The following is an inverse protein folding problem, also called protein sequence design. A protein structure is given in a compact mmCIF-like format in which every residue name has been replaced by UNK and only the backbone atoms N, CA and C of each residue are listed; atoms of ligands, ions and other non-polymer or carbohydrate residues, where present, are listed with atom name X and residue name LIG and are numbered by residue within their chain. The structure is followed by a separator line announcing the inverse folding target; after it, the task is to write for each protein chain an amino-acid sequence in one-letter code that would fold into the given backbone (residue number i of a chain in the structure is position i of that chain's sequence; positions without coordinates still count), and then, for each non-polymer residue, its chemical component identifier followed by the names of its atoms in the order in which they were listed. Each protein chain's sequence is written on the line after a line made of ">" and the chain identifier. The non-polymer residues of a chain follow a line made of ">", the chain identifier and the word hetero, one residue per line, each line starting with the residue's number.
data_IF_897700124929
#
_entry.id   IF_897700124929
#
_cell.length_a   1.000
_cell.length_b   1.000
_cell.length_c   1.000
_cell.angle_alpha   90.00
_cell.angle_beta   90.00
_cell.angle_gamma   90.00
#
_symmetry.space_group_name_H-M   'P 1'
#
loop_
_entity.id
_entity.type
_entity.pdbx_description
1 polymer ?
#
# COMPACT_ATOMS: atom_id res chain seq x y z
N UNK A 1 9.40 6.57 8.47
CA UNK A 1 8.64 7.08 8.08
C UNK A 1 9.03 7.31 7.10
N UNK A 2 8.58 8.53 5.47
CA UNK A 2 9.07 9.14 4.16
C UNK A 2 10.47 9.68 4.30
N UNK A 3 11.30 8.89 3.49
CA UNK A 3 12.69 9.65 3.38
C UNK A 3 13.14 10.45 2.55
N UNK A 4 13.50 12.28 3.02
CA UNK A 4 13.34 12.77 1.34
C UNK A 4 14.87 11.95 0.73
N UNK A 5 15.56 10.95 0.79
CA UNK A 5 16.57 10.58 -0.21
C UNK A 5 16.06 9.33 -1.14
N UNK A 6 14.61 8.82 -0.48
CA UNK A 6 13.88 7.88 -1.28
C UNK A 6 12.98 8.91 -2.69
N UNK A 7 12.61 10.03 -2.07
CA UNK A 7 12.36 11.03 -2.75
C UNK A 7 13.27 11.38 -3.88
N UNK A 8 14.64 11.99 -3.70
CA UNK A 8 15.19 12.28 -4.54
C UNK A 8 15.75 11.07 -5.67
N UNK A 9 16.26 10.08 -5.32
CA UNK A 9 16.11 9.10 -5.98
C UNK A 9 14.72 8.82 -6.92
N UNK A 10 14.03 8.73 -6.56
CA UNK A 10 12.61 8.10 -7.68
C UNK A 10 12.51 9.44 -8.09
N UNK A 11 12.39 10.52 -8.24
CA UNK A 11 12.57 12.31 -8.91
C UNK A 11 13.68 11.58 -10.22
N UNK A 12 14.74 11.35 -9.75
CA UNK A 12 15.83 10.69 -10.42
C UNK A 12 15.51 9.76 -12.04
N UNK A 13 15.35 8.40 -11.37
CA UNK A 13 14.74 7.60 -12.44
C UNK A 13 13.35 8.34 -12.64
N UNK A 14 12.79 8.61 -12.59
CA UNK A 14 11.06 9.29 -13.41
C UNK A 14 12.20 10.77 -14.08
N UNK A 15 12.92 10.97 -13.85
CA UNK A 15 13.22 12.14 -14.78
C UNK A 15 14.33 11.32 -15.79
N UNK A 16 15.18 10.15 -15.39
CA UNK A 16 15.94 9.57 -16.49
C UNK A 16 14.94 8.93 -17.51
N UNK A 17 13.35 8.16 -16.93
CA UNK A 17 12.82 7.57 -18.41
C UNK A 17 11.77 8.44 -19.10
N UNK A 18 12.15 10.05 -18.88
CA UNK A 18 11.60 10.76 -20.06
C UNK A 18 12.21 10.42 -21.30
N UNK A 19 12.04 10.97 -22.36
CA UNK A 19 12.55 10.74 -23.77
C UNK A 19 13.83 12.03 -23.31
N UNK A 20 14.64 12.06 -24.15
CA UNK A 20 16.09 12.25 -24.35
C UNK A 20 15.70 14.22 -24.69
N UNK A 21 14.85 14.14 -25.69
CA UNK A 21 14.14 15.80 -25.78
C UNK A 21 13.85 16.36 -24.58
N UNK A 22 13.57 15.40 -23.56
CA UNK A 22 13.34 16.51 -22.65
C UNK A 22 14.16 16.55 -20.96
N UNK A 23 15.28 15.61 -21.61
CA UNK A 23 16.30 15.30 -20.43
C UNK A 23 17.19 16.58 -20.70
N UNK A 24 17.19 16.93 -22.06
CA UNK A 24 18.07 17.87 -22.09
C UNK A 24 17.81 19.54 -21.33
N UNK A 25 16.76 19.53 -20.91
CA UNK A 25 16.01 20.67 -20.59
C UNK A 25 16.54 20.85 -18.98
N UNK A 26 17.49 22.36 -18.88
CA UNK A 26 18.25 22.28 -17.86
C UNK A 26 17.71 21.71 -16.15
N UNK A 27 18.43 22.41 -15.15
CA UNK A 27 18.62 22.09 -13.76
C UNK A 27 16.93 22.74 -13.14
N UNK A 28 16.56 23.86 -13.95
CA UNK A 28 15.38 24.49 -13.61
C UNK A 28 14.01 23.82 -13.32
N UNK A 29 14.11 22.72 -14.59
CA UNK A 29 12.67 21.83 -14.99
C UNK A 29 13.19 20.46 -13.77
N UNK A 30 14.22 20.60 -13.54
CA UNK A 30 14.58 18.94 -12.35
C UNK A 30 13.86 19.18 -11.05
N UNK A 31 14.25 20.72 -10.69
CA UNK A 31 13.57 21.39 -9.58
C UNK A 31 12.04 21.59 -9.11
N UNK A 32 11.79 21.97 -10.14
CA UNK A 32 10.22 22.16 -10.61
C UNK A 32 9.32 20.88 -10.90
N UNK A 33 9.77 20.12 -11.33
CA UNK A 33 9.61 18.80 -11.60
C UNK A 33 9.87 18.08 -10.27
N UNK A 34 10.80 17.81 -9.59
CA UNK A 34 10.95 17.58 -7.93
C UNK A 34 9.83 18.06 -7.27
N UNK A 35 9.54 19.49 -7.30
CA UNK A 35 8.56 20.13 -6.24
C UNK A 35 6.76 19.46 -6.36
N UNK A 36 6.39 19.27 -8.01
CA UNK A 36 5.45 18.87 -8.08
C UNK A 36 4.94 17.63 -8.11
N UNK A 37 6.14 16.57 -7.90
CA UNK A 37 6.23 15.34 -7.34
C UNK A 37 5.79 15.14 -5.92
N UNK A 38 6.37 16.30 -5.65
CA UNK A 38 6.57 16.21 -3.77
C UNK A 38 5.13 17.09 -3.89
N UNK A 39 4.19 18.02 -3.97
CA UNK A 39 3.13 18.02 -3.86
C UNK A 39 2.03 17.11 -4.00
N UNK A 40 2.58 15.72 -5.17
CA UNK A 40 1.52 14.99 -6.09
C UNK A 40 1.40 13.96 -4.86
N UNK A 41 2.79 13.59 -4.14
CA UNK A 41 2.76 12.99 -3.27
C UNK A 41 2.44 12.99 -2.05
N UNK A 42 2.37 14.26 -1.61
CA UNK A 42 1.95 15.25 -0.47
C UNK A 42 0.20 14.97 -0.11
N UNK A 43 -0.20 15.31 -1.55
CA UNK A 43 -1.90 14.78 -1.51
C UNK A 43 -2.47 13.18 -1.92
N UNK A 44 -1.17 12.19 -2.16
CA UNK A 44 -1.63 10.92 -2.09
C UNK A 44 -1.90 10.55 -0.24
N UNK A 45 -2.93 10.05 0.27
CA UNK A 45 -2.87 8.72 1.41
C UNK A 45 -1.82 8.30 1.51
N UNK A 46 -0.60 8.05 1.68
CA UNK A 46 0.44 7.14 1.51
C UNK A 46 0.65 6.67 3.19
N UNK A 47 0.57 5.60 3.16
CA UNK A 47 1.16 5.18 4.31
C UNK A 47 2.71 4.46 4.64
N UNK A 48 2.92 3.86 5.16
CA UNK A 48 4.52 3.69 5.26
C UNK A 48 4.33 2.18 4.85
N UNK A 49 5.48 1.89 4.64
CA UNK A 49 5.62 0.00 4.14
C UNK A 49 5.54 -0.91 5.68
N UNK A 50 5.89 -0.01 6.69
CA UNK A 50 5.46 -0.69 8.19
C UNK A 50 3.90 -0.72 8.99
N UNK A 51 3.29 0.31 8.45
CA UNK A 51 2.16 0.53 8.72
C UNK A 51 0.94 -0.51 7.90
N UNK A 52 1.41 -0.51 5.99
CA UNK A 52 0.92 -1.73 5.42
C UNK A 52 0.93 -3.23 5.70
N UNK A 53 2.11 -3.48 6.25
CA UNK A 53 2.56 -4.81 6.88
C UNK A 53 1.84 -5.35 8.10
N UNK A 54 1.69 -4.23 8.83
CA UNK A 54 1.17 -4.20 10.49
C UNK A 54 -0.37 -4.98 9.75
N UNK A 55 -1.26 -3.57 9.24
CA UNK A 55 -2.34 -3.85 8.53
C UNK A 55 -2.42 -5.35 7.76
N UNK A 56 -1.55 -5.43 7.11
CA UNK A 56 -1.81 -7.08 5.82
C UNK A 56 -2.00 -8.17 7.40
N UNK A 57 -0.79 -8.00 8.50
CA UNK A 57 -1.13 -8.92 9.59
C UNK A 57 -2.73 -9.05 9.97
N UNK A 58 -2.77 -7.61 10.96
CA UNK A 58 -4.28 -8.01 11.18
C UNK A 58 -5.27 -8.61 10.19
N UNK A 59 -5.39 -8.22 8.96
CA UNK A 59 -6.10 -9.44 8.16
C UNK A 59 -5.79 -10.27 8.09
N UNK A 60 -5.27 -11.03 8.08
CA UNK A 60 -4.33 -12.19 7.82
C UNK A 60 -5.47 -13.06 9.10
N UNK A 61 -4.44 -12.27 10.44
CA UNK A 61 -5.22 -12.78 11.68
C UNK A 61 -6.85 -12.97 11.51
N UNK A 62 -7.46 -11.83 11.00
CA UNK A 62 -8.85 -11.72 10.54
C UNK A 62 -9.81 -12.57 9.99
N UNK A 63 -8.86 -13.22 8.56
CA UNK A 63 -9.49 -14.27 7.83
C UNK A 63 -9.15 -15.32 8.60
N UNK A 64 -8.35 -15.64 9.74
CA UNK A 64 -7.69 -16.97 10.24
C UNK A 64 -9.36 -17.45 11.07
N UNK A 65 -9.82 -15.84 11.87
CA UNK A 65 -10.46 -16.01 12.99
C UNK A 65 -12.35 -16.23 12.41
N UNK A 66 -12.20 -16.01 11.20
CA UNK A 66 -13.43 -15.85 10.38
C UNK A 66 -13.91 -17.36 9.91
N UNK A 67 -12.89 -18.09 9.64
CA UNK A 67 -12.85 -19.41 8.92
C UNK A 67 -12.99 -19.98 10.50
N UNK A 68 -12.30 -19.84 11.66
CA UNK A 68 -12.79 -20.33 12.80
C UNK A 68 -14.25 -20.55 13.69
N UNK A 69 -14.29 -18.87 12.91
CA UNK A 69 -16.06 -18.54 13.90
C UNK A 69 -17.22 -19.93 12.75
N UNK A 70 -16.74 -19.51 11.48
CA UNK A 70 -17.76 -20.48 10.39
C UNK A 70 -17.68 -21.93 10.98
N UNK A 71 -16.52 -22.45 11.11
CA UNK A 71 -16.58 -23.97 11.60
C UNK A 71 -17.25 -24.06 12.84
N UNK A 72 -17.42 -23.36 13.73
CA UNK A 72 -18.08 -23.60 14.88
C UNK A 72 -19.99 -23.58 14.68
N UNK A 73 -19.96 -22.22 13.55
CA UNK A 73 -21.63 -22.01 13.46
C UNK A 73 -21.93 -23.44 12.94
N UNK A 74 -21.07 -24.21 11.56
CA UNK A 74 -21.40 -25.29 10.98
C UNK A 74 -20.95 -26.41 11.86
N UNK A 75 -20.70 -26.71 12.83
CA UNK A 75 -20.57 -27.65 13.87
C UNK A 75 -22.16 -27.71 15.29
N UNK A 76 -22.26 -26.62 15.35
CA UNK A 76 -23.48 -26.44 15.86
C UNK A 76 -24.66 -26.00 15.23
N UNK A 77 -24.50 -25.96 13.73
CA UNK A 77 -25.66 -26.25 12.84
C UNK A 77 -26.35 -27.88 12.18
N UNK A 78 -24.92 -28.48 12.73
CA UNK A 78 -24.66 -30.10 12.33
C UNK A 78 -25.41 -31.17 13.41
N UNK A 79 -25.39 -30.49 14.93
CA UNK A 79 -25.22 -30.81 16.29
C UNK A 79 -26.85 -30.27 16.01
N UNK A 80 -27.46 -29.05 15.99
CA UNK A 80 -29.14 -28.97 16.10
C UNK A 80 -29.83 -29.44 15.48
N UNK A 81 -29.45 -29.84 13.93
CA UNK A 81 -30.07 -31.04 12.73
C UNK A 81 -30.35 -32.19 13.41
N UNK A 82 -29.33 -32.65 14.44
CA UNK A 82 -29.20 -34.17 14.92
C UNK A 82 -30.52 -34.55 15.84
N UNK A 83 -30.16 -33.21 16.57
CA UNK A 83 -31.11 -33.23 17.83
C UNK A 83 -32.48 -33.28 17.49
N UNK A 84 -33.03 -32.42 16.22
CA UNK A 84 -34.16 -32.57 15.68
C UNK A 84 -34.80 -33.57 14.70
N UNK A 85 -33.44 -34.74 14.54
CA UNK A 85 -33.88 -36.20 14.06
C UNK A 85 -34.33 -37.12 15.23
#
# INVERSE_FOLDING_TARGET
>A
MFDPKQFDDLAKKLFSALPPSLQNIEKDIQQKFKEVLQAAFSHMELITREEFDVQTKVLARTREKVEQLQKQVDMLMTQLNKDQK
#
